data_IF_310784351990
#
_entry.id   IF_310784351990
#
_cell.length_a   1.000
_cell.length_b   1.000
_cell.length_c   1.000
_cell.angle_alpha   90.00
_cell.angle_beta   90.00
_cell.angle_gamma   90.00
#
_symmetry.space_group_name_H-M   'P 1'
#
loop_
_entity.id
_entity.type
_entity.pdbx_description
1 polymer ?
#
# COMPACT_ATOMS: atom_id res chain seq x y z
N UNK A 1 -18.01 -27.70 17.72
CA UNK A 1 -19.16 -26.77 17.22
C UNK A 1 -18.43 -26.31 16.13
N UNK A 2 -18.02 -27.32 14.96
CA UNK A 2 -17.71 -27.33 14.32
C UNK A 2 -18.67 -26.67 13.03
N UNK A 3 -17.84 -25.92 12.24
CA UNK A 3 -18.31 -25.25 10.78
C UNK A 3 -17.51 -25.23 9.71
N UNK A 4 -17.16 -26.45 9.17
CA UNK A 4 -16.71 -26.30 7.98
C UNK A 4 -17.38 -25.78 6.44
N UNK A 5 -17.53 -24.79 5.33
CA UNK A 5 -17.83 -25.12 4.46
C UNK A 5 -17.07 -25.25 3.46
N UNK A 6 -17.48 -26.31 2.89
CA UNK A 6 -17.50 -26.87 1.34
C UNK A 6 -18.36 -26.59 0.58
N UNK A 7 -18.67 -26.06 -0.88
CA UNK A 7 -19.17 -26.05 -1.94
C UNK A 7 -18.24 -26.86 -3.33
N UNK A 8 -19.76 -27.45 -3.42
CA UNK A 8 -18.94 -28.89 -4.45
C UNK A 8 -19.67 -28.00 -5.94
N UNK A 9 -18.85 -28.55 -7.05
CA UNK A 9 -18.76 -28.06 -8.15
C UNK A 9 -19.26 -29.30 -8.77
N UNK A 10 -20.79 -29.18 -9.82
CA UNK A 10 -21.70 -29.74 -10.93
C UNK A 10 -21.43 -29.42 -11.78
N UNK A 11 -21.33 -30.08 -12.96
CA UNK A 11 -21.31 -29.59 -14.38
C UNK A 11 -22.64 -30.36 -15.00
N UNK A 12 -24.01 -30.25 -15.29
CA UNK A 12 -24.65 -30.38 -15.77
C UNK A 12 -24.26 -30.77 -17.53
N UNK A 13 -24.60 -32.18 -17.91
CA UNK A 13 -24.29 -32.17 -19.33
C UNK A 13 -25.63 -32.29 -20.19
N UNK A 14 -25.53 -31.44 -21.27
CA UNK A 14 -26.69 -31.78 -22.23
C UNK A 14 -25.98 -31.98 -23.91
N UNK A 15 -26.44 -32.81 -24.57
CA UNK A 15 -26.31 -34.01 -25.16
C UNK A 15 -26.39 -33.53 -26.88
N UNK A 16 -25.66 -33.59 -27.98
CA UNK A 16 -25.57 -34.01 -29.26
C UNK A 16 -27.26 -33.76 -29.77
N UNK A 17 -27.09 -33.17 -30.49
CA UNK A 17 -28.44 -33.77 -31.85
C UNK A 17 -27.96 -33.56 -33.39
N UNK A 18 -27.84 -34.48 -33.87
CA UNK A 18 -27.37 -35.12 -35.59
C UNK A 18 -28.93 -34.79 -36.28
N UNK A 19 -28.73 -34.08 -37.49
CA UNK A 19 -29.31 -34.04 -38.58
C UNK A 19 -28.41 -34.71 -39.52
N UNK A 20 -28.48 -36.02 -39.93
CA UNK A 20 -28.39 -36.14 -41.93
C UNK A 20 -28.93 -36.01 -42.80
N UNK A 21 -29.00 -34.87 -43.52
CA UNK A 21 -29.81 -35.04 -44.74
C UNK A 21 -28.55 -35.13 -45.77
N UNK A 22 -28.79 -36.35 -46.39
CA UNK A 22 -28.16 -37.09 -48.21
C UNK A 22 -28.62 -36.48 -49.19
N UNK A 23 -28.22 -36.38 -50.46
CA UNK A 23 -27.82 -35.69 -51.31
C UNK A 23 -28.49 -35.82 -52.79
N UNK A 24 -29.27 -34.33 -53.26
CA UNK A 24 -29.33 -34.08 -54.43
C UNK A 24 -28.60 -33.41 -55.57
N UNK A 25 -28.17 -33.89 -56.67
CA UNK A 25 -26.93 -33.42 -57.92
C UNK A 25 -27.96 -32.56 -58.85
N UNK A 26 -27.47 -31.67 -59.24
CA UNK A 26 -27.50 -30.87 -60.75
C UNK A 26 -25.91 -30.17 -61.07
N UNK A 27 -25.32 -30.39 -62.15
CA UNK A 27 -24.51 -29.42 -63.31
C UNK A 27 -25.00 -28.33 -63.70
N UNK A 28 -24.50 -27.09 -63.57
CA UNK A 28 -22.97 -27.04 -64.92
C UNK A 28 -22.79 -25.29 -65.04
N UNK A 29 -21.83 -25.23 -65.22
CA UNK A 29 -21.72 -23.74 -66.01
C UNK A 29 -20.63 -22.81 -65.52
N UNK A 30 -19.29 -23.23 -65.44
CA UNK A 30 -18.45 -21.89 -66.45
C UNK A 30 -17.85 -20.34 -65.30
N UNK A 31 -16.46 -20.70 -65.42
CA UNK A 31 -15.72 -19.39 -65.61
C UNK A 31 -16.14 -17.99 -64.97
N UNK A 32 -15.14 -17.63 -64.17
CA UNK A 32 -14.13 -16.36 -63.93
C UNK A 32 -13.54 -16.33 -63.05
N UNK A 33 -12.17 -16.82 -63.32
CA UNK A 33 -11.05 -16.15 -62.27
C UNK A 33 -11.27 -14.73 -61.79
N UNK A 34 -11.64 -14.23 -60.39
CA UNK A 34 -11.20 -12.85 -60.26
C UNK A 34 -10.08 -13.40 -58.67
N UNK A 35 -9.04 -12.82 -58.61
CA UNK A 35 -7.81 -13.00 -57.85
C UNK A 35 -8.42 -11.91 -56.75
N UNK A 36 -8.84 -12.76 -55.57
CA UNK A 36 -8.96 -11.81 -54.58
C UNK A 36 -7.65 -11.59 -53.43
N UNK A 37 -6.61 -10.98 -53.73
CA UNK A 37 -5.48 -10.92 -52.84
C UNK A 37 -6.25 -10.60 -51.17
N UNK A 38 -6.11 -12.02 -50.73
CA UNK A 38 -6.47 -11.62 -49.51
C UNK A 38 -4.82 -11.11 -48.84
N UNK A 39 -5.05 -9.66 -48.67
CA UNK A 39 -3.77 -9.28 -48.14
C UNK A 39 -4.29 -9.58 -46.47
N UNK A 40 -3.80 -10.65 -45.87
CA UNK A 40 -3.50 -10.76 -44.26
C UNK A 40 -2.84 -9.79 -43.71
N UNK A 41 -3.81 -8.47 -43.11
CA UNK A 41 -2.68 -7.78 -42.09
C UNK A 41 -2.58 -8.31 -40.96
N UNK A 42 -1.39 -9.10 -40.57
CA UNK A 42 -0.92 -9.65 -40.02
C UNK A 42 -0.73 -8.28 -39.07
N UNK A 43 -1.74 -8.22 -37.87
CA UNK A 43 -1.90 -7.24 -36.96
C UNK A 43 -1.25 -7.53 -35.78
N UNK A 44 0.09 -8.09 -36.07
CA UNK A 44 1.11 -7.88 -34.17
C UNK A 44 0.08 -7.44 -33.12
N UNK A 45 -0.68 -8.04 -32.93
CA UNK A 45 -1.65 -7.72 -31.20
C UNK A 45 0.00 -8.13 -30.46
N UNK A 46 1.19 -7.52 -30.24
CA UNK A 46 1.71 -7.79 -28.95
C UNK A 46 0.98 -7.75 -27.55
N UNK A 47 0.73 -8.82 -27.22
CA UNK A 47 0.02 -9.51 -26.06
C UNK A 47 0.46 -8.40 -24.81
N UNK A 48 0.08 -7.53 -24.15
CA UNK A 48 0.85 -7.38 -23.04
C UNK A 48 1.30 -8.02 -22.38
N UNK A 49 2.54 -7.78 -21.37
CA UNK A 49 3.30 -8.67 -20.37
C UNK A 49 2.11 -8.32 -19.08
N UNK A 50 1.44 -9.39 -18.91
CA UNK A 50 0.29 -8.84 -17.91
C UNK A 50 1.01 -8.29 -16.23
N UNK A 51 2.51 -8.99 -16.22
CA UNK A 51 3.22 -9.15 -15.00
C UNK A 51 3.13 -7.29 -14.86
N UNK A 52 3.84 -7.08 -16.15
CA UNK A 52 4.08 -5.23 -15.94
C UNK A 52 3.08 -4.65 -16.17
N UNK A 53 1.99 -4.95 -16.80
CA UNK A 53 0.40 -4.11 -16.65
C UNK A 53 0.11 -4.01 -15.21
N UNK A 54 -0.08 -4.98 -14.60
CA UNK A 54 -0.44 -5.46 -12.41
C UNK A 54 0.75 -4.07 -12.14
N UNK A 55 2.10 -3.94 -11.73
CA UNK A 55 2.98 -3.34 -11.81
C UNK A 55 2.67 -2.05 -12.03
N UNK A 56 2.89 -1.75 -12.94
CA UNK A 56 1.94 0.01 -13.50
C UNK A 56 0.40 -0.03 -12.59
N UNK A 57 -0.55 -0.68 -12.52
CA UNK A 57 -1.79 -0.45 -12.16
C UNK A 57 -1.87 -0.49 -10.39
N UNK A 58 -1.02 -1.45 -9.70
CA UNK A 58 0.24 -1.23 -8.31
C UNK A 58 0.29 -0.10 -7.87
N UNK A 59 1.48 0.64 -8.73
CA UNK A 59 2.00 2.09 -9.02
C UNK A 59 1.21 2.97 -9.13
N UNK A 60 -0.22 3.06 -9.84
CA UNK A 60 -0.96 3.68 -9.78
C UNK A 60 -2.15 4.22 -8.45
N UNK A 61 -2.14 3.03 -7.96
CA UNK A 61 -2.94 2.81 -7.04
C UNK A 61 -2.28 3.60 -5.49
N UNK A 62 -0.74 3.33 -5.62
CA UNK A 62 -0.19 3.58 -4.22
C UNK A 62 -0.30 5.28 -4.47
N UNK A 63 0.08 6.07 -5.87
CA UNK A 63 0.19 7.26 -6.35
C UNK A 63 -1.52 7.92 -5.79
N UNK A 64 -2.79 7.15 -6.05
CA UNK A 64 -4.11 8.02 -5.39
C UNK A 64 -3.94 8.05 -3.88
N UNK A 65 -3.66 6.60 -3.06
CA UNK A 65 -3.27 6.93 -2.05
C UNK A 65 -2.28 8.11 -1.51
N UNK A 66 -1.24 8.12 -2.21
CA UNK A 66 -0.15 9.46 -1.72
C UNK A 66 -1.29 10.84 -2.00
N UNK A 67 -1.70 10.87 -3.22
CA UNK A 67 -2.78 12.26 -2.80
C UNK A 67 -3.69 12.47 -1.92
N UNK A 68 -4.20 11.12 -2.10
CA UNK A 68 -5.75 11.57 -0.76
C UNK A 68 -5.95 11.72 0.36
N UNK A 69 -4.14 11.38 0.96
CA UNK A 69 -3.45 11.47 2.34
C UNK A 69 -2.68 13.12 2.30
N UNK A 70 -2.57 13.79 1.21
CA UNK A 70 -1.51 14.80 0.65
C UNK A 70 -1.98 15.98 1.70
N UNK A 71 -3.02 16.36 2.07
CA UNK A 71 -3.36 17.91 2.71
C UNK A 71 -4.21 17.33 4.21
N UNK A 72 -4.01 15.75 4.61
CA UNK A 72 -4.30 15.43 5.93
C UNK A 72 -3.74 15.78 7.26
N UNK A 73 -2.88 16.41 6.85
CA UNK A 73 -1.22 16.85 8.35
C UNK A 73 -1.51 15.46 8.72
N UNK A 74 -0.99 14.03 8.17
CA UNK A 74 -0.98 12.71 9.19
C UNK A 74 -2.02 12.27 9.46
N UNK A 75 -3.36 12.77 8.83
CA UNK A 75 -4.66 12.24 9.50
C UNK A 75 -5.01 13.50 10.74
N UNK A 76 -4.23 14.28 11.14
CA UNK A 76 -5.36 15.42 12.22
C UNK A 76 -5.99 16.23 11.57
N UNK A 77 -5.95 16.61 10.12
CA UNK A 77 -7.09 17.58 9.59
C UNK A 77 -7.52 16.78 8.83
N UNK A 78 -7.75 15.29 8.70
CA UNK A 78 -8.67 14.27 7.98
C UNK A 78 -10.10 14.49 8.42
N UNK A 79 -10.99 14.98 7.70
CA UNK A 79 -11.89 14.89 8.27
C UNK A 79 -13.07 13.25 7.58
N UNK A 80 -14.25 13.09 7.79
CA UNK A 80 -14.72 11.61 8.23
C UNK A 80 -14.97 11.33 6.34
N UNK A 81 -15.29 12.53 5.25
CA UNK A 81 -15.56 11.95 3.97
C UNK A 81 -13.85 11.49 3.45
N UNK A 82 -12.95 12.30 3.81
CA UNK A 82 -11.31 11.81 3.37
C UNK A 82 -11.22 10.52 4.23
N UNK A 83 -11.40 10.26 5.23
CA UNK A 83 -11.29 9.29 5.99
C UNK A 83 -11.05 8.08 5.11
N UNK A 84 -12.84 7.80 5.06
CA UNK A 84 -13.75 7.46 3.99
C UNK A 84 -12.90 6.99 2.58
N UNK A 85 -12.31 8.36 1.91
CA UNK A 85 -11.37 7.75 0.44
C UNK A 85 -9.86 7.05 0.38
N UNK A 86 -9.14 7.65 2.04
CA UNK A 86 -8.05 6.91 2.12
C UNK A 86 -8.27 5.45 2.68
N UNK A 87 -9.17 4.82 3.40
CA UNK A 87 -9.68 3.86 3.60
C UNK A 87 -9.43 2.63 2.51
N UNK A 88 -10.96 3.29 1.33
CA UNK A 88 -10.98 2.27 0.47
C UNK A 88 -9.89 2.38 -0.82
N UNK A 89 -8.78 3.17 -0.79
CA UNK A 89 -7.46 3.63 -1.70
C UNK A 89 -6.30 2.39 -0.75
N UNK A 90 -6.67 2.81 0.51
CA UNK A 90 -5.61 2.11 1.18
C UNK A 90 -5.96 0.03 0.68
N UNK A 91 -7.44 -0.16 1.15
CA UNK A 91 -7.76 -1.28 0.29
C UNK A 91 -7.61 -2.08 -0.73
N UNK A 92 -7.24 -0.69 -2.05
CA UNK A 92 -7.15 -0.97 -2.91
C UNK A 92 -5.98 -1.31 -3.45
N UNK A 93 -4.79 -1.23 -2.68
CA UNK A 93 -3.11 -1.39 -2.76
C UNK A 93 -3.57 -2.34 -1.74
N UNK A 94 -3.96 -2.93 -0.62
CA UNK A 94 -3.95 -3.86 -0.04
C UNK A 94 -3.78 -5.43 -0.59
N UNK A 95 -4.76 -4.92 -1.83
CA UNK A 95 -5.67 -5.72 -2.66
C UNK A 95 -4.49 -6.86 -3.75
N UNK A 96 -3.75 -6.25 -4.01
CA UNK A 96 -2.61 -6.56 -4.93
C UNK A 96 -1.94 -7.71 -4.16
N UNK A 97 -1.76 -7.34 -2.66
CA UNK A 97 -0.92 -8.64 -2.22
C UNK A 97 -1.54 -9.37 -1.01
N UNK A 98 -3.01 -9.61 -1.68
CA UNK A 98 -3.91 -10.20 -0.56
C UNK A 98 -3.24 -11.69 -0.02
N UNK A 99 -3.09 -11.92 1.03
CA UNK A 99 -2.88 -12.87 1.73
C UNK A 99 -1.26 -13.28 1.64
N UNK A 100 -0.55 -12.48 0.84
CA UNK A 100 0.87 -13.01 1.38
C UNK A 100 1.58 -12.82 2.92
N UNK A 101 2.29 -13.16 3.17
CA UNK A 101 3.11 -13.07 4.75
C UNK A 101 3.90 -11.79 4.46
N UNK A 102 3.91 -11.01 5.97
CA UNK A 102 4.93 -10.02 6.03
C UNK A 102 6.41 -10.25 5.69
N UNK A 103 7.03 -9.56 4.48
CA UNK A 103 8.22 -10.30 3.99
C UNK A 103 9.41 -9.11 4.84
N UNK A 104 10.23 -9.80 5.76
CA UNK A 104 10.87 -9.46 6.70
C UNK A 104 11.96 -8.62 6.28
N UNK A 105 12.06 -9.02 5.12
CA UNK A 105 13.51 -8.54 4.40
C UNK A 105 13.01 -7.25 3.46
N UNK A 106 11.72 -6.82 2.91
CA UNK A 106 11.78 -6.09 2.86
C UNK A 106 10.99 -5.37 3.86
N UNK A 107 10.55 -5.00 5.30
CA UNK A 107 10.01 -4.41 5.95
C UNK A 107 11.28 -3.93 6.51
N UNK A 108 12.14 -4.74 7.03
CA UNK A 108 13.95 -3.98 7.57
C UNK A 108 13.97 -2.75 6.70
N UNK A 109 14.10 -1.89 6.79
CA UNK A 109 14.49 -0.63 6.40
C UNK A 109 14.18 0.71 7.39
N UNK A 110 13.99 1.95 6.35
CA UNK A 110 13.51 2.78 6.99
C UNK A 110 12.38 3.82 6.42
N UNK A 111 11.38 3.90 7.34
CA UNK A 111 10.11 4.28 6.41
C UNK A 111 9.46 5.46 6.92
N UNK A 112 8.75 6.43 6.06
CA UNK A 112 8.09 7.15 6.48
C UNK A 112 6.63 7.41 6.83
N UNK A 113 6.14 8.16 7.74
CA UNK A 113 4.54 8.25 8.53
C UNK A 113 3.94 9.03 7.29
N UNK A 114 3.31 8.64 6.43
CA UNK A 114 2.83 9.41 5.79
C UNK A 114 1.15 9.28 6.37
N UNK A 115 0.90 8.68 6.67
CA UNK A 115 -0.88 9.12 7.43
C UNK A 115 -1.02 8.35 8.19
N UNK A 116 -1.56 8.33 9.77
CA UNK A 116 -2.47 7.19 10.35
C UNK A 116 -3.76 7.72 11.05
N UNK A 117 -4.28 6.94 11.48
CA UNK A 117 -5.85 6.83 12.17
C UNK A 117 -5.92 6.72 13.90
N UNK A 118 -4.31 6.18 13.98
CA UNK A 118 -4.52 5.84 15.19
C UNK A 118 -4.72 7.04 16.54
N UNK A 119 -5.64 7.14 17.27
CA UNK A 119 -6.23 8.23 18.01
C UNK A 119 -4.96 8.85 19.08
N UNK A 120 -4.08 7.85 19.84
CA UNK A 120 -3.15 7.99 20.64
C UNK A 120 -2.40 8.82 19.56
N UNK A 121 -1.90 8.37 18.39
CA UNK A 121 -1.10 9.31 17.72
C UNK A 121 -1.64 10.50 17.51
N UNK A 122 -2.76 10.90 16.95
CA UNK A 122 -3.39 12.07 16.30
C UNK A 122 -3.28 13.12 17.65
N UNK A 123 -3.83 12.23 19.15
CA UNK A 123 -4.15 13.40 19.76
C UNK A 123 -2.42 13.89 20.39
N UNK A 124 -1.26 13.46 19.96
CA UNK A 124 -0.21 13.66 20.32
C UNK A 124 0.24 14.57 19.33
N UNK A 125 0.00 14.69 18.16
CA UNK A 125 0.42 15.28 16.81
C UNK A 125 -0.27 16.71 17.68
N UNK A 126 -1.65 16.87 17.71
CA UNK A 126 -2.99 17.87 18.05
C UNK A 126 -2.52 18.66 19.01
N UNK A 127 -2.11 18.07 19.89
CA UNK A 127 -1.49 18.45 21.07
C UNK A 127 0.13 19.18 20.96
N UNK A 128 0.69 18.45 19.67
CA UNK A 128 1.85 19.17 19.43
C UNK A 128 1.76 20.46 18.78
N UNK A 129 0.44 20.53 17.81
CA UNK A 129 0.06 21.74 16.73
C UNK A 129 -0.34 22.83 17.51
N UNK A 130 -0.58 22.68 18.79
CA UNK A 130 -1.08 23.57 19.84
C UNK A 130 -0.16 24.29 20.71
N UNK A 131 1.01 23.79 20.89
CA UNK A 131 2.41 24.39 21.16
C UNK A 131 2.68 25.54 20.30
N UNK A 132 2.94 26.94 20.72
CA UNK A 132 3.51 27.70 19.59
C UNK A 132 5.07 27.62 19.38
N UNK A 133 5.47 27.75 18.30
CA UNK A 133 6.98 27.78 18.46
C UNK A 133 6.91 26.57 18.01
N UNK A 134 6.14 25.20 18.09
CA UNK A 134 6.79 23.94 17.80
C UNK A 134 5.69 23.19 16.23
N UNK A 135 7.16 22.89 15.86
CA UNK A 135 6.94 22.16 14.81
C UNK A 135 6.82 20.78 14.73
N UNK A 136 6.08 19.55 14.49
CA UNK A 136 6.40 18.25 14.24
C UNK A 136 6.89 18.29 12.81
N UNK A 137 7.55 18.23 12.46
CA UNK A 137 8.68 17.44 11.21
C UNK A 137 8.52 16.01 10.38
N UNK A 138 9.18 15.21 9.80
CA UNK A 138 9.15 14.14 9.10
C UNK A 138 8.86 13.10 10.39
N UNK A 139 8.30 12.44 10.43
CA UNK A 139 8.39 11.23 11.35
C UNK A 139 8.70 10.16 10.35
N UNK A 140 9.49 9.56 11.07
CA UNK A 140 10.32 8.28 10.50
C UNK A 140 10.34 6.84 11.13
N UNK A 141 9.84 5.79 10.93
CA UNK A 141 10.27 4.28 11.59
C UNK A 141 11.23 3.28 10.83
N UNK A 142 12.26 3.19 11.81
CA UNK A 142 12.87 2.04 11.59
C UNK A 142 13.12 1.06 11.88
N UNK A 143 12.39 0.17 10.82
CA UNK A 143 12.35 -1.21 11.42
C UNK A 143 13.72 -2.45 11.03
N UNK A 144 13.94 -2.88 12.52
CA UNK A 144 15.27 -3.29 12.40
C UNK A 144 14.82 -4.95 12.57
N UNK A 145 14.80 -5.78 11.88
CA UNK A 145 14.35 -7.24 11.69
C UNK A 145 15.12 -8.12 10.54
N UNK A 146 16.03 -7.84 9.98
CA UNK A 146 16.43 -8.57 8.86
C UNK A 146 16.82 -10.31 8.77
N UNK A 147 17.28 -10.24 10.37
CA UNK A 147 17.70 -11.70 10.69
C UNK A 147 16.53 -12.14 11.11
N UNK A 148 15.37 -11.69 11.24
CA UNK A 148 14.92 -12.38 12.58
C UNK A 148 13.32 -13.32 11.47
N UNK A 149 12.70 -13.88 12.17
CA UNK A 149 11.50 -14.87 11.32
C UNK A 149 10.58 -14.18 11.94
N UNK A 150 9.89 -14.05 13.15
CA UNK A 150 8.95 -13.36 13.58
C UNK A 150 8.65 -11.98 14.55
N UNK A 151 9.32 -10.84 14.50
CA UNK A 151 9.72 -10.00 15.26
C UNK A 151 10.74 -9.17 14.93
N UNK A 152 11.09 -8.17 15.77
CA UNK A 152 11.91 -7.21 15.68
C UNK A 152 11.96 -6.20 16.63
N UNK A 153 12.52 -4.98 16.25
CA UNK A 153 12.87 -3.61 17.05
C UNK A 153 12.31 -2.06 15.63
N UNK A 154 11.53 -1.87 16.52
CA UNK A 154 10.57 -0.66 15.32
C UNK A 154 11.56 0.84 16.72
N UNK A 155 12.05 1.43 15.81
CA UNK A 155 12.66 3.22 16.39
C UNK A 155 11.42 4.16 15.58
N UNK A 156 10.58 4.85 16.18
CA UNK A 156 9.84 5.70 15.60
C UNK A 156 11.27 7.35 16.08
N UNK A 157 11.66 8.00 15.33
CA UNK A 157 12.45 9.10 15.33
C UNK A 157 11.00 9.89 14.64
N UNK A 158 11.10 10.93 15.61
CA UNK A 158 10.24 12.02 15.34
C UNK A 158 11.22 13.41 15.65
N UNK A 159 11.68 14.12 14.34
CA UNK A 159 12.07 15.73 14.57
C UNK A 159 11.14 16.31 14.56
N UNK A 160 11.49 17.50 15.76
CA UNK A 160 10.89 18.45 15.54
C UNK A 160 11.85 20.07 15.88
N UNK A 161 11.28 20.78 15.17
CA UNK A 161 12.01 22.28 15.52
C UNK A 161 11.10 23.65 15.86
N UNK A 162 12.29 23.97 16.76
CA UNK A 162 11.50 25.42 17.22
C UNK A 162 11.93 26.42 16.18
N UNK A 163 11.18 27.37 15.46
CA UNK A 163 10.78 27.95 14.74
C UNK A 163 12.04 29.62 15.48
N UNK A 164 12.76 30.01 15.02
CA UNK A 164 13.81 31.15 15.30
C UNK A 164 14.55 30.71 16.89
N UNK A 165 14.27 29.57 17.21
CA UNK A 165 15.59 29.19 18.12
C UNK A 165 16.41 28.09 17.86
N UNK A 166 16.16 27.54 17.19
CA UNK A 166 17.18 26.30 16.17
C UNK A 166 16.80 26.26 14.67
N UNK A 167 18.30 26.18 14.35
CA UNK A 167 17.83 26.39 12.92
C UNK A 167 17.26 25.20 11.87
N UNK A 168 16.23 26.09 10.64
CA UNK A 168 16.05 25.18 10.21
C UNK A 168 16.58 23.64 9.90
N UNK A 169 15.97 22.54 10.59
CA UNK A 169 16.08 21.53 10.86
C UNK A 169 17.10 20.76 11.87
N UNK A 170 17.78 21.32 12.54
CA UNK A 170 18.60 21.48 13.82
C UNK A 170 17.90 21.20 14.92
N UNK A 171 16.85 20.84 14.88
CA UNK A 171 15.62 20.30 15.94
C UNK A 171 15.94 19.78 16.76
N UNK A 172 15.31 19.25 17.99
CA UNK A 172 15.60 17.93 18.49
C UNK A 172 14.66 16.91 17.95
N UNK A 173 15.06 15.42 18.30
CA UNK A 173 14.62 14.23 17.89
C UNK A 173 14.42 13.96 18.84
N UNK A 174 13.15 13.01 18.97
CA UNK A 174 12.45 12.12 19.57
C UNK A 174 12.53 10.85 19.40
N UNK A 175 13.11 9.66 20.07
CA UNK A 175 12.90 8.70 19.54
C UNK A 175 12.64 7.75 20.00
N UNK A 176 11.49 7.15 19.69
CA UNK A 176 10.62 5.86 20.58
C UNK A 176 11.28 4.41 20.05
N UNK A 177 11.47 3.41 21.43
CA UNK A 177 11.83 2.19 20.75
C UNK A 177 10.96 1.62 21.33
N UNK A 178 10.57 0.70 20.30
CA UNK A 178 8.99 -0.65 20.42
C UNK A 178 10.20 -1.91 20.38
N UNK A 179 9.72 -3.10 20.61
CA UNK A 179 9.33 -4.49 19.83
C UNK A 179 7.83 -5.08 19.41
N UNK A 180 8.39 -5.76 18.07
CA UNK A 180 7.38 -6.28 18.08
C UNK A 180 7.34 -7.68 17.57
N UNK A 181 5.92 -8.04 17.40
CA UNK A 181 6.15 -9.79 16.91
C UNK A 181 4.98 -9.47 16.06
N UNK A 182 5.05 -10.35 15.15
CA UNK A 182 4.04 -11.05 13.89
C UNK A 182 2.92 -11.87 15.07
N UNK A 183 1.66 -10.99 14.43
CA UNK A 183 0.14 -11.35 15.30
C UNK A 183 -0.61 -12.16 14.48
N UNK A 184 -0.20 -11.83 13.15
CA UNK A 184 -1.06 -12.36 11.91
C UNK A 184 -0.20 -12.35 10.45
N UNK A 185 -0.93 -13.03 9.75
CA UNK A 185 -0.15 -13.42 8.24
C UNK A 185 0.00 -11.71 7.63
N UNK A 186 -0.09 -10.60 8.42
CA UNK A 186 0.14 -8.68 8.41
C UNK A 186 -0.12 -8.16 8.95
N UNK A 187 -0.45 -8.23 10.02
CA UNK A 187 -0.39 -7.54 11.44
C UNK A 187 0.94 -7.76 12.23
N UNK A 188 1.18 -6.65 12.68
CA UNK A 188 2.29 -6.90 14.18
C UNK A 188 1.73 -6.15 15.14
N UNK A 189 1.69 -6.65 16.38
CA UNK A 189 1.76 -5.83 17.70
C UNK A 189 3.08 -5.40 18.30
N UNK A 190 2.74 -3.92 18.52
CA UNK A 190 3.57 -3.45 19.18
C UNK A 190 4.08 -3.49 20.53
N UNK A 191 5.39 -3.56 21.17
CA UNK A 191 5.45 -3.07 22.32
C UNK A 191 6.68 -2.27 22.77
N UNK A 192 5.95 -1.27 23.36
CA UNK A 192 6.89 -0.23 23.71
C UNK A 192 8.09 -0.07 25.04
N UNK A 193 9.34 0.18 24.58
CA UNK A 193 9.94 0.38 25.24
C UNK A 193 10.14 1.92 26.06
N UNK A 194 10.66 2.17 27.01
CA UNK A 194 10.96 3.57 27.88
C UNK A 194 11.20 4.88 26.87
N UNK A 195 10.82 5.93 27.22
CA UNK A 195 10.94 6.85 26.01
C UNK A 195 12.48 7.23 26.60
N UNK A 196 13.44 7.31 25.21
CA UNK A 196 14.51 8.04 25.95
C UNK A 196 14.87 9.09 24.69
N UNK A 197 14.58 10.74 25.75
CA UNK A 197 14.41 11.76 24.78
C UNK A 197 16.09 11.77 24.23
N UNK A 198 16.20 11.93 23.33
CA UNK A 198 18.05 12.48 22.46
C UNK A 198 18.20 13.61 22.90
N UNK A 199 18.25 14.51 23.29
CA UNK A 199 17.99 15.89 23.40
C UNK A 199 19.78 16.09 22.91
N UNK A 200 20.09 16.66 21.80
CA UNK A 200 21.29 17.56 21.16
C UNK A 200 21.27 18.91 21.39
N UNK A 201 21.28 19.27 22.82
CA UNK A 201 21.76 20.39 22.99
C UNK A 201 22.43 21.38 22.88
N UNK A 202 23.04 21.34 21.71
CA UNK A 202 24.30 22.63 21.38
C UNK A 202 23.78 23.77 21.62
N UNK A 203 24.84 23.96 22.65
CA UNK A 203 24.81 25.23 23.39
C UNK A 203 23.05 26.08 23.63
N UNK A 204 22.44 25.67 24.45
CA UNK A 204 21.28 26.85 25.47
C UNK A 204 21.83 26.79 26.95
N UNK A 205 22.32 27.60 27.06
CA UNK A 205 22.38 27.84 28.85
C UNK A 205 20.73 28.70 28.90
N UNK A 206 20.24 27.93 29.81
CA UNK A 206 18.17 28.33 30.43
C UNK A 206 18.52 29.74 31.40
N UNK A 207 19.19 30.87 31.11
CA UNK A 207 18.47 31.84 31.52
C UNK A 207 16.81 31.50 32.31
N UNK A 208 16.58 31.84 33.37
CA UNK A 208 15.52 31.57 33.88
C UNK A 208 15.15 33.11 34.26
N UNK A 209 14.44 33.46 33.94
CA UNK A 209 13.77 34.63 34.62
C UNK A 209 12.59 34.56 35.48
#
# INVERSE_FOLDING_TARGET
>A
MELAFAASVYPTNVKRVIYEIRPHSSKLVTNKRRSFHKKFLCSVAVAPDRNRVSEVELENKKHNLLLAVQDTQRGLAATADQRSIIEEALVSVEGYNMGAPLDMAVLDGTWRLQYTSAPDVVVLLEAAARLPFFQVGQIFQKFECRDQLRGGVIRNVVRWSIPNLLEEQEGATLVVSAKFDVVSVRNIYLQFEEVTPVFQFKNLYFLTS
#
